data_IF_846208953550
#
_entry.id   IF_846208953550
#
_cell.length_a   1.000
_cell.length_b   1.000
_cell.length_c   1.000
_cell.angle_alpha   90.00
_cell.angle_beta   90.00
_cell.angle_gamma   90.00
#
_symmetry.space_group_name_H-M   'P 1'
#
loop_
_entity.id
_entity.type
_entity.pdbx_description
1 polymer ?
#
# COMPACT_ATOMS: atom_id res chain seq x y z
N UNK A 1 -0.40 -16.00 22.69
CA UNK A 1 0.63 -14.77 21.58
C UNK A 1 -0.10 -15.22 20.01
N UNK A 2 -0.24 -13.48 19.82
CA UNK A 2 -1.12 -13.15 18.57
C UNK A 2 0.32 -13.59 17.39
N UNK A 3 0.05 -14.43 16.56
CA UNK A 3 0.82 -14.37 15.22
C UNK A 3 1.26 -13.19 14.69
N UNK A 4 2.36 -12.61 14.43
CA UNK A 4 2.74 -11.90 13.83
C UNK A 4 3.26 -12.43 12.38
N UNK A 5 2.46 -12.16 11.34
CA UNK A 5 2.57 -12.05 10.15
C UNK A 5 3.69 -11.49 9.64
N UNK A 6 4.53 -12.17 8.99
CA UNK A 6 5.91 -11.67 8.25
C UNK A 6 5.59 -11.44 6.44
N UNK A 7 5.59 -10.44 6.13
CA UNK A 7 5.02 -9.86 5.15
C UNK A 7 6.18 -9.75 3.93
N UNK A 8 7.01 -10.45 3.04
CA UNK A 8 7.99 -10.75 2.69
C UNK A 8 7.11 -10.40 0.99
N UNK A 9 6.30 -11.04 1.07
CA UNK A 9 5.93 -10.94 -0.78
C UNK A 9 4.42 -10.42 -0.92
N UNK A 10 4.23 -9.57 -2.74
CA UNK A 10 2.99 -9.36 -2.17
C UNK A 10 1.93 -10.49 -2.12
N UNK A 11 2.73 -11.52 -2.82
CA UNK A 11 1.37 -13.07 -2.86
C UNK A 11 0.84 -13.21 -1.38
N UNK A 12 1.58 -13.18 -0.60
CA UNK A 12 1.19 -13.28 1.08
C UNK A 12 0.23 -12.19 1.71
N UNK A 13 0.21 -10.84 1.05
CA UNK A 13 -0.59 -10.07 1.48
C UNK A 13 -2.05 -10.37 0.68
N UNK A 14 -1.70 -10.43 -0.66
CA UNK A 14 -3.28 -11.02 -1.53
C UNK A 14 -3.88 -12.46 -1.15
N UNK A 15 -3.13 -13.37 -0.30
CA UNK A 15 -3.94 -14.51 0.46
C UNK A 15 -4.40 -13.95 1.39
N UNK A 16 -4.08 -13.18 2.35
CA UNK A 16 -4.96 -12.86 3.15
C UNK A 16 -6.34 -12.25 3.26
N UNK A 17 -6.44 -11.34 1.74
CA UNK A 17 -7.11 -11.06 1.63
C UNK A 17 -8.04 -12.17 0.48
N UNK A 18 -7.85 -12.96 0.07
CA UNK A 18 -8.23 -13.59 -1.26
C UNK A 18 -7.98 -12.84 -2.11
N UNK A 19 -7.56 -11.92 -2.44
CA UNK A 19 -6.94 -11.57 -3.81
C UNK A 19 -6.08 -12.40 -5.00
N UNK A 20 -6.02 -11.56 -6.48
CA UNK A 20 -5.05 -12.56 -7.01
C UNK A 20 -3.84 -11.36 -6.94
N UNK A 21 -2.62 -12.46 -7.59
CA UNK A 21 -1.26 -11.87 -7.45
C UNK A 21 -0.86 -12.02 -9.37
N UNK A 22 -0.64 -10.66 -9.82
CA UNK A 22 -0.10 -10.49 -11.21
C UNK A 22 1.25 -10.32 -11.30
N UNK A 23 2.19 -10.08 -10.51
CA UNK A 23 3.19 -9.87 -10.27
C UNK A 23 4.30 -9.97 -8.75
N UNK A 24 5.26 -11.06 -9.24
CA UNK A 24 5.72 -10.87 -7.57
C UNK A 24 6.29 -9.85 -6.61
N UNK A 25 7.06 -8.87 -7.52
CA UNK A 25 7.80 -7.58 -6.86
C UNK A 25 6.00 -6.46 -6.51
N UNK A 26 5.26 -6.22 -7.20
CA UNK A 26 4.23 -5.66 -7.14
C UNK A 26 3.07 -5.70 -7.69
N UNK A 27 2.16 -5.19 -6.43
CA UNK A 27 0.25 -5.40 -6.55
C UNK A 27 -0.32 -4.22 -6.25
N UNK A 28 -0.99 -3.82 -7.45
CA UNK A 28 -2.15 -3.02 -7.18
C UNK A 28 -3.32 -3.58 -6.33
N UNK A 29 -3.73 -3.29 -5.03
CA UNK A 29 -4.92 -3.88 -4.51
C UNK A 29 -6.24 -2.84 -4.43
N UNK A 30 -7.21 -3.40 -4.64
CA UNK A 30 -8.70 -3.21 -4.36
C UNK A 30 -9.34 -4.33 -3.61
N UNK A 31 -9.36 -3.86 -1.75
CA UNK A 31 -10.10 -4.37 -1.33
C UNK A 31 -11.59 -4.34 -1.19
N UNK A 32 -12.35 -3.98 -2.36
CA UNK A 32 -14.09 -3.86 -2.23
C UNK A 32 -13.67 -5.79 -2.88
N UNK A 33 -12.74 -6.04 -3.58
CA UNK A 33 -12.82 -7.32 -4.53
C UNK A 33 -12.75 -8.50 -3.53
N UNK A 34 -11.77 -8.77 -2.11
CA UNK A 34 -11.30 -8.94 -1.44
C UNK A 34 -12.67 -10.33 -1.10
N UNK A 35 -12.11 -11.65 -1.13
CA UNK A 35 -13.07 -12.90 -0.91
C UNK A 35 -12.82 -13.14 0.70
N UNK A 36 -11.55 -12.77 1.36
CA UNK A 36 -11.42 -12.87 2.73
C UNK A 36 -11.40 -12.11 3.76
N UNK A 37 -12.09 -11.66 5.09
CA UNK A 37 -12.10 -10.59 5.91
C UNK A 37 -11.23 -10.93 7.30
N UNK A 38 -10.07 -10.95 7.20
CA UNK A 38 -9.60 -10.67 9.03
C UNK A 38 -9.77 -9.83 9.53
N UNK A 39 -10.43 -10.08 10.66
CA UNK A 39 -10.90 -8.96 11.77
C UNK A 39 -9.68 -8.32 12.39
N UNK A 40 -9.12 -8.85 12.48
CA UNK A 40 -7.55 -8.63 13.42
C UNK A 40 -6.18 -9.93 12.87
N UNK A 41 -5.25 -9.04 12.68
CA UNK A 41 -4.45 -9.41 12.28
C UNK A 41 -2.53 -8.05 12.67
N UNK A 42 -1.68 -8.33 12.84
CA UNK A 42 -0.36 -7.69 13.00
C UNK A 42 0.08 -8.76 11.56
N UNK A 43 0.82 -7.52 11.05
CA UNK A 43 1.60 -7.64 9.75
C UNK A 43 3.30 -7.01 10.55
N UNK A 44 4.43 -7.80 9.76
CA UNK A 44 5.65 -7.14 9.85
C UNK A 44 6.34 -7.00 8.39
N UNK A 45 5.34 -6.13 8.05
CA UNK A 45 5.88 -5.34 6.14
C UNK A 45 7.76 -6.02 6.14
N UNK A 46 7.79 -6.17 5.11
CA UNK A 46 9.11 -6.43 4.36
C UNK A 46 8.71 -5.68 2.59
N UNK A 47 7.53 -5.05 2.91
CA UNK A 47 7.25 -4.19 1.40
C UNK A 47 6.88 -2.83 1.58
N UNK A 48 6.69 -2.13 1.20
CA UNK A 48 6.08 -0.84 0.94
C UNK A 48 4.96 -0.66 0.45
N UNK A 49 3.81 0.30 0.85
CA UNK A 49 2.66 -0.08 0.90
C UNK A 49 2.02 1.38 1.21
N UNK A 50 0.86 1.47 0.02
CA UNK A 50 0.38 2.64 0.49
C UNK A 50 -1.01 2.60 0.18
N UNK A 51 -1.86 3.02 1.04
CA UNK A 51 -3.49 2.71 0.85
C UNK A 51 -4.36 3.75 1.01
N UNK A 52 -5.02 4.46 -0.07
CA UNK A 52 -6.27 5.04 -0.07
C UNK A 52 -7.13 4.41 0.75
N UNK A 53 -7.69 5.20 2.22
CA UNK A 53 -8.92 4.89 2.53
C UNK A 53 -10.29 5.20 1.94
N UNK A 54 -11.25 4.48 1.86
CA UNK A 54 -12.50 5.02 1.64
C UNK A 54 -13.67 4.97 2.84
N UNK A 55 -13.04 4.09 3.79
CA UNK A 55 -13.72 3.87 5.06
C UNK A 55 -13.05 3.75 6.05
N UNK A 56 -13.30 4.23 6.94
CA UNK A 56 -12.94 3.96 8.14
C UNK A 56 -13.64 3.01 8.84
N UNK A 57 -12.67 1.63 9.21
CA UNK A 57 -13.19 -0.24 9.17
C UNK A 57 -12.36 0.09 10.44
N UNK A 58 -11.85 0.45 11.62
CA UNK A 58 -11.28 0.14 12.39
C UNK A 58 -10.15 0.75 12.78
N UNK A 59 -9.57 -0.14 14.13
CA UNK A 59 -7.81 0.96 14.12
C UNK A 59 -6.84 0.13 13.72
N UNK A 60 -5.92 1.12 13.71
CA UNK A 60 -4.59 0.55 12.91
C UNK A 60 -3.49 1.07 13.93
N UNK A 61 -2.95 0.00 14.27
CA UNK A 61 -1.69 0.76 15.56
C UNK A 61 -0.30 0.24 14.94
N UNK A 62 0.53 1.59 15.52
CA UNK A 62 2.08 1.26 14.72
C UNK A 62 2.81 1.57 15.88
N UNK A 63 3.60 0.52 16.59
CA UNK A 63 4.13 0.52 18.10
C UNK A 63 2.93 0.81 19.41
N UNK A 64 3.20 1.97 19.90
CA UNK A 64 2.32 2.32 21.07
C UNK A 64 0.66 3.38 20.25
N UNK A 65 1.44 3.68 19.14
CA UNK A 65 0.31 5.12 18.88
C UNK A 65 -0.75 4.50 17.83
N UNK A 66 -2.12 5.06 17.95
CA UNK A 66 -2.88 4.41 16.71
C UNK A 66 -2.94 5.40 16.02
N UNK A 67 -3.12 5.19 14.37
CA UNK A 67 -3.12 5.79 13.29
C UNK A 67 -3.88 6.73 13.17
N UNK A 68 -4.10 8.03 13.36
CA UNK A 68 -4.80 8.98 13.13
C UNK A 68 -5.73 8.69 11.17
N UNK A 69 -6.33 7.92 10.84
CA UNK A 69 -6.61 7.89 9.85
C UNK A 69 -8.43 8.09 9.32
N UNK A 70 -9.08 8.88 8.41
CA UNK A 70 -10.50 8.92 8.35
C UNK A 70 -10.87 8.52 6.84
N UNK A 71 -11.94 8.75 6.63
CA UNK A 71 -12.19 8.20 4.66
C UNK A 71 -11.54 9.43 4.12
N UNK A 72 -10.93 8.97 3.17
CA UNK A 72 -10.22 9.94 2.05
C UNK A 72 -8.80 10.02 2.44
N UNK A 73 -8.30 9.02 3.35
CA UNK A 73 -6.79 9.32 3.91
C UNK A 73 -5.85 8.24 2.94
N UNK A 74 -4.40 8.55 2.72
CA UNK A 74 -3.51 7.75 2.42
C UNK A 74 -3.18 7.23 3.89
N UNK A 75 -2.71 5.75 4.18
CA UNK A 75 -2.10 5.18 4.92
C UNK A 75 -0.48 4.60 4.61
N UNK A 76 0.67 4.85 5.02
CA UNK A 76 1.33 4.51 4.28
C UNK A 76 2.56 3.69 5.15
N UNK A 77 3.38 2.45 4.54
CA UNK A 77 4.22 1.71 5.59
C UNK A 77 5.17 0.96 4.37
N UNK A 78 6.79 1.07 5.66
CA UNK A 78 7.48 0.57 4.72
C UNK A 78 8.15 -0.47 5.77
N UNK A 79 9.67 -0.95 5.05
CA UNK A 79 10.32 -2.08 5.07
C UNK A 79 10.29 -2.25 6.88
N UNK A 80 10.50 -3.39 8.22
CA UNK A 80 10.46 -3.19 9.06
C UNK A 80 9.38 -2.58 10.23
N UNK A 81 8.52 -2.10 9.60
CA UNK A 81 7.33 -1.44 10.41
C UNK A 81 6.46 -2.74 10.61
N UNK A 82 5.64 -3.07 12.10
CA UNK A 82 5.38 -3.95 12.62
C UNK A 82 4.01 -3.19 12.79
N UNK A 83 3.12 -3.35 11.94
CA UNK A 83 1.18 -2.75 12.24
C UNK A 83 0.41 -3.76 12.40
N UNK A 84 -0.29 -3.52 13.66
CA UNK A 84 -1.96 -4.34 14.48
C UNK A 84 -2.54 -3.50 13.36
N UNK A 85 -3.49 -4.31 13.05
CA UNK A 85 -5.51 -3.98 12.05
C UNK A 85 -6.04 -4.76 12.71
N UNK A 86 -7.06 -4.13 13.31
CA UNK A 86 -8.31 -4.07 14.08
C UNK A 86 -9.49 -3.98 13.31
N UNK A 87 -10.13 -4.56 12.69
CA UNK A 87 -11.26 -4.37 11.65
C UNK A 87 -12.36 -4.51 12.36
N UNK A 88 -13.86 -3.29 12.40
CA UNK A 88 -14.67 -3.71 13.05
C UNK A 88 -15.96 -4.39 12.00
N UNK A 89 -16.65 -5.62 13.08
CA UNK A 89 -17.14 -6.37 12.17
C UNK A 89 -18.44 -6.19 11.55
N UNK A 90 -18.52 -6.51 10.43
CA UNK A 90 -19.84 -5.81 9.55
C UNK A 90 -19.78 -4.85 8.96
N UNK A 91 -18.45 -4.05 8.98
CA UNK A 91 -18.18 -3.18 7.70
C UNK A 91 -17.48 -3.33 6.61
N UNK A 92 -17.60 -2.96 5.76
CA UNK A 92 -17.54 -3.35 4.15
C UNK A 92 -16.31 -2.63 3.99
N UNK A 93 -15.00 -3.17 3.49
CA UNK A 93 -13.77 -3.16 3.32
C UNK A 93 -13.98 -1.78 2.30
N UNK A 94 -13.83 -1.02 2.10
CA UNK A 94 -12.97 -0.24 0.84
C UNK A 94 -12.10 0.92 0.53
N UNK A 95 -10.96 0.02 -0.16
CA UNK A 95 -9.58 0.98 0.31
C UNK A 95 -8.86 0.36 -1.21
N UNK A 96 -7.95 1.63 -1.81
CA UNK A 96 -6.97 1.17 -2.69
C UNK A 96 -5.76 1.01 -2.84
N UNK A 97 -4.75 0.60 -3.02
CA UNK A 97 -3.68 1.06 -2.88
C UNK A 97 -2.47 0.56 -3.49
N UNK A 98 -0.85 -0.02 -3.05
CA UNK A 98 0.20 -0.40 -4.15
C UNK A 98 0.89 -1.03 -3.01
N UNK A 99 1.06 -1.68 -3.00
CA UNK A 99 2.62 -2.90 -2.26
C UNK A 99 3.56 -2.80 -3.04
N UNK A 100 4.76 -2.97 -3.14
CA UNK A 100 5.94 -2.85 -4.05
C UNK A 100 7.01 -3.43 -3.04
N UNK A 101 7.84 -4.79 -3.18
CA UNK A 101 9.14 -5.08 -2.97
C UNK A 101 9.83 -4.20 -3.32
N UNK A 102 11.51 -4.06 -2.07
CA UNK A 102 12.26 -3.16 -2.26
C UNK A 102 13.56 -3.57 -3.61
N UNK A 103 13.47 -4.65 -4.08
CA UNK A 103 13.76 -5.34 -5.29
C UNK A 103 13.16 -5.04 -6.35
N UNK A 104 12.29 -4.27 -6.45
CA UNK A 104 11.49 -3.63 -7.53
C UNK A 104 12.26 -2.35 -7.89
N UNK A 105 12.29 -1.72 -7.34
CA UNK A 105 12.99 -0.13 -7.53
C UNK A 105 14.51 -0.03 -7.19
N UNK A 106 14.99 -1.19 -6.60
CA UNK A 106 16.76 -1.64 -6.86
C UNK A 106 17.31 -0.90 -8.41
N UNK A 107 18.55 0.05 -8.55
CA UNK A 107 18.54 0.00 -9.16
C UNK A 107 17.67 1.90 -10.52
N UNK A 108 16.62 1.58 -9.63
CA UNK A 108 15.88 2.70 -10.68
C UNK A 108 16.07 3.95 -9.79
N UNK A 109 15.65 5.05 -10.58
CA UNK A 109 15.47 6.67 -10.04
C UNK A 109 14.51 6.85 -8.60
N UNK A 110 13.58 5.92 -8.28
CA UNK A 110 12.44 5.41 -6.93
C UNK A 110 13.62 5.10 -6.00
N UNK A 111 14.36 3.44 -6.74
CA UNK A 111 15.13 3.64 -5.58
C UNK A 111 16.42 4.62 -4.76
N UNK A 112 17.13 4.86 -5.65
CA UNK A 112 17.66 5.91 -4.98
C UNK A 112 16.87 7.41 -4.20
N UNK A 113 15.95 7.83 -4.37
CA UNK A 113 15.10 8.43 -4.01
C UNK A 113 14.18 8.06 -2.67
N UNK A 114 13.66 6.80 -2.54
CA UNK A 114 12.89 6.39 -1.66
C UNK A 114 13.06 7.05 -0.21
N UNK A 115 14.24 6.86 0.52
CA UNK A 115 14.36 7.73 1.39
C UNK A 115 13.85 8.97 1.64
N UNK A 116 13.66 9.80 0.52
CA UNK A 116 13.29 11.35 0.19
C UNK A 116 11.72 11.35 0.75
N UNK A 117 11.00 10.13 0.20
CA UNK A 117 9.37 10.32 1.28
C UNK A 117 9.40 10.02 2.20
N UNK A 118 8.98 11.50 3.13
CA UNK A 118 9.04 11.53 4.57
C UNK A 118 7.74 10.16 5.12
N UNK A 119 6.90 10.51 4.70
CA UNK A 119 5.91 9.71 4.91
C UNK A 119 5.93 8.02 5.08
N UNK A 120 6.98 7.67 4.98
CA UNK A 120 7.71 5.87 4.85
C UNK A 120 8.52 6.33 6.16
N UNK A 121 8.80 7.22 6.94
CA UNK A 121 9.93 7.42 7.97
C UNK A 121 9.41 6.76 9.21
N UNK A 122 9.74 6.14 9.82
CA UNK A 122 9.22 5.81 11.06
C UNK A 122 8.57 6.93 12.42
N UNK A 123 8.90 8.11 12.17
CA UNK A 123 8.25 8.78 12.64
C UNK A 123 6.60 9.28 12.16
N UNK A 124 6.49 9.39 11.30
CA UNK A 124 5.54 9.34 10.32
C UNK A 124 3.93 8.38 10.42
N UNK A 125 3.44 8.81 11.59
CA UNK A 125 2.02 8.24 11.77
C UNK A 125 0.73 8.95 11.23
N UNK A 126 1.11 9.99 10.68
CA UNK A 126 0.14 11.23 10.31
C UNK A 126 -0.37 10.45 8.94
N UNK A 127 -1.58 10.43 8.31
CA UNK A 127 -2.34 9.97 7.68
C UNK A 127 -2.38 11.35 6.41
N UNK A 128 -2.48 11.20 5.54
CA UNK A 128 -2.19 12.04 4.13
C UNK A 128 -3.59 12.40 4.18
N UNK A 129 -4.63 13.25 4.39
CA UNK A 129 -5.90 13.74 3.79
C UNK A 129 -5.59 14.04 2.27
N UNK A 130 -6.72 13.69 1.78
CA UNK A 130 -7.01 13.98 0.37
C UNK A 130 -7.98 14.44 -0.53
N UNK A 131 -8.11 15.95 -0.65
CA UNK A 131 -9.55 16.17 -1.41
C UNK A 131 -9.81 15.37 -2.88
N UNK A 132 -11.27 15.01 -3.41
CA UNK A 132 -11.62 14.73 -4.09
C UNK A 132 -11.01 14.53 -5.52
N UNK A 133 -10.29 15.61 -5.51
CA UNK A 133 -9.70 15.70 -7.12
C UNK A 133 -7.99 15.43 -6.78
N UNK A 134 -7.63 15.10 -5.36
CA UNK A 134 -6.08 13.96 -5.52
C UNK A 134 -6.29 12.81 -5.41
N UNK A 135 -7.75 12.22 -4.76
CA UNK A 135 -7.78 10.88 -4.78
C UNK A 135 -8.56 10.90 -6.11
N UNK A 136 -9.02 11.48 -7.59
CA UNK A 136 -8.87 10.98 -8.58
C UNK A 136 -7.39 10.85 -9.05
N UNK A 137 -6.77 11.43 -8.82
CA UNK A 137 -4.92 11.53 -9.33
C UNK A 137 -4.25 10.07 -8.84
N UNK A 138 -4.42 10.32 -7.45
CA UNK A 138 -4.18 8.95 -6.82
C UNK A 138 -4.52 7.49 -7.49
N UNK A 139 -6.13 7.54 -7.76
CA UNK A 139 -6.50 6.55 -8.36
C UNK A 139 -6.56 6.57 -9.84
N UNK A 140 -6.03 7.22 -10.61
CA UNK A 140 -5.53 7.65 -11.99
C UNK A 140 -3.72 6.98 -12.11
N UNK A 141 -3.38 6.80 -11.02
CA UNK A 141 -2.10 6.33 -11.13
C UNK A 141 -2.03 4.98 -10.66
N UNK A 142 -2.67 4.39 -9.71
CA UNK A 142 -2.83 3.08 -9.46
C UNK A 142 -3.30 2.44 -10.46
N UNK A 143 -4.73 3.27 -11.69
CA UNK A 143 -5.03 2.70 -13.22
C UNK A 143 -3.60 2.27 -13.67
N UNK A 144 -2.78 3.39 -13.99
CA UNK A 144 -1.67 3.24 -15.10
C UNK A 144 -0.93 1.98 -14.25
N UNK A 145 -0.88 1.85 -13.27
CA UNK A 145 0.35 0.78 -12.87
C UNK A 145 -0.62 -0.23 -12.93
N UNK A 146 -1.78 -0.67 -12.92
CA UNK A 146 -2.72 -1.66 -13.05
C UNK A 146 -2.80 -2.33 -14.59
N UNK A 147 -2.59 -1.30 -15.53
CA UNK A 147 -2.48 -1.94 -16.84
C UNK A 147 -1.36 -2.35 -17.43
N UNK A 148 -0.34 -1.50 -16.85
CA UNK A 148 1.60 -2.36 -16.77
C UNK A 148 1.30 -3.85 -16.29
N UNK A 149 0.66 -3.91 -15.15
CA UNK A 149 0.74 -5.56 -14.49
C UNK A 149 -0.06 -6.28 -15.20
N UNK A 150 -1.37 -6.06 -16.30
CA UNK A 150 -2.01 -6.86 -16.93
C UNK A 150 -1.04 -7.41 -18.52
N UNK A 151 -0.02 -6.45 -18.64
CA UNK A 151 0.49 -7.06 -19.62
C UNK A 151 1.90 -7.62 -19.23
N UNK A 152 2.16 -8.64 -20.59
CA UNK A 152 3.27 -9.44 -20.01
C UNK A 152 4.74 -9.16 -20.33
N UNK A 153 5.29 -9.37 -19.19
CA UNK A 153 6.34 -8.89 -18.17
C UNK A 153 8.06 -8.93 -19.38
N UNK A 154 8.26 -7.75 -19.85
CA UNK A 154 9.06 -6.89 -20.62
C UNK A 154 9.96 -6.69 -20.19
N UNK A 155 10.96 -5.76 -20.90
CA UNK A 155 12.24 -5.01 -21.03
C UNK A 155 11.72 -3.92 -20.14
N UNK A 156 10.87 -3.36 -20.37
CA UNK A 156 10.47 -1.85 -20.05
C UNK A 156 9.38 -2.21 -18.75
N UNK A 157 8.95 -3.01 -18.14
CA UNK A 157 8.24 -3.45 -17.48
C UNK A 157 8.69 -2.85 -15.97
N UNK A 158 9.44 -2.87 -15.55
CA UNK A 158 10.01 -2.42 -14.54
C UNK A 158 10.63 -0.99 -14.58
N UNK A 159 10.76 -0.89 -15.39
CA UNK A 159 10.96 0.77 -15.89
C UNK A 159 9.78 2.01 -15.64
N UNK A 160 8.72 1.06 -16.54
CA UNK A 160 7.24 1.53 -16.61
C UNK A 160 6.63 1.68 -15.35
N UNK A 161 6.54 0.53 -14.26
CA UNK A 161 6.06 -0.02 -13.28
C UNK A 161 6.71 1.65 -11.88
N UNK A 162 7.94 0.91 -12.06
CA UNK A 162 8.85 1.94 -11.00
C UNK A 162 8.37 3.46 -11.21
N UNK A 163 8.72 3.76 -12.67
CA UNK A 163 8.27 5.47 -13.03
C UNK A 163 6.85 5.62 -12.24
N UNK A 164 5.75 4.91 -12.74
CA UNK A 164 4.43 5.23 -12.12
C UNK A 164 4.48 5.21 -10.94
N UNK A 165 4.99 4.57 -10.08
CA UNK A 165 5.07 4.94 -8.79
C UNK A 165 5.59 5.74 -7.89
N UNK A 166 7.28 6.08 -8.82
CA UNK A 166 7.92 7.57 -8.54
C UNK A 166 6.45 8.58 -8.41
N UNK A 167 5.69 8.83 -9.31
CA UNK A 167 4.82 9.70 -9.83
C UNK A 167 3.83 9.66 -9.14
N UNK A 168 3.67 8.83 -8.67
CA UNK A 168 2.49 8.47 -7.36
C UNK A 168 3.01 8.94 -6.18
N UNK A 169 4.18 8.41 -5.47
CA UNK A 169 4.20 9.24 -4.63
C UNK A 169 4.92 10.44 -4.45
N UNK A 170 5.83 11.34 -5.89
CA UNK A 170 5.85 12.51 -5.50
C UNK A 170 4.56 13.31 -5.42
N UNK A 171 3.32 12.85 -6.73
CA UNK A 171 2.07 13.26 -5.77
C UNK A 171 1.74 13.57 -4.33
N UNK A 172 1.94 12.56 -3.97
CA UNK A 172 1.53 12.46 -2.39
C UNK A 172 2.45 13.35 -1.41
N UNK A 173 4.17 13.85 -2.05
CA UNK A 173 4.76 14.81 -1.08
C UNK A 173 3.55 16.37 -1.27
N UNK A 174 3.10 16.19 -2.73
CA UNK A 174 2.88 17.48 -2.86
C UNK A 174 1.21 18.13 -2.31
N UNK A 175 0.76 16.68 -2.58
CA UNK A 175 -0.72 16.94 -1.33
C UNK A 175 -0.52 17.27 0.16
#
# INVERSE_FOLDING_TARGET
MEKILKLDTVDRYNELFGLETLHPLVGVVDLSKATKFPTHFTLNYGLYALFLKETKCGDIRYGKQIYDYQEGTVTSFAPGQVVETEITDGIKLSAHGILFHPDLIKGTSLGKNIKQYSFFSYASNEALHLSEEEKEIFLDCLKKISIELSHPIDNYSKCLISKNIELLLDYCMRF
#
